data_IF_722293355571
#
_entry.id   IF_722293355571
#
_cell.length_a   1.000
_cell.length_b   1.000
_cell.length_c   1.000
_cell.angle_alpha   90.00
_cell.angle_beta   90.00
_cell.angle_gamma   90.00
#
_symmetry.space_group_name_H-M   'P 1'
#
loop_
_entity.id
_entity.type
_entity.pdbx_description
1 polymer ?
#
# COMPACT_ATOMS: atom_id res chain seq x y z
N UNK A 1 -13.17 9.65 6.86
CA UNK A 1 -12.90 10.94 7.27
C UNK A 1 -14.44 11.19 5.71
N UNK A 2 -15.13 12.29 5.96
CA UNK A 2 -16.08 12.49 4.69
C UNK A 2 -15.00 13.01 3.86
N UNK A 3 -16.05 12.48 2.46
CA UNK A 3 -15.39 12.68 1.26
C UNK A 3 -15.47 13.88 0.51
N UNK A 4 -16.33 14.63 0.93
CA UNK A 4 -16.18 16.60 0.39
C UNK A 4 -15.25 17.17 1.33
N UNK A 5 -14.70 16.51 2.44
CA UNK A 5 -13.67 17.45 3.19
C UNK A 5 -12.10 16.96 2.29
N UNK A 6 -12.12 15.45 1.83
CA UNK A 6 -10.84 15.12 1.14
C UNK A 6 -11.28 16.07 0.04
N UNK A 7 -12.19 15.99 -0.76
CA UNK A 7 -12.06 17.20 -2.28
C UNK A 7 -11.58 18.37 -1.85
N UNK A 8 -11.83 19.14 -0.94
CA UNK A 8 -11.38 20.51 -0.17
C UNK A 8 -9.77 20.58 -0.05
N UNK A 9 -8.98 19.03 0.98
CA UNK A 9 -8.53 19.39 1.03
C UNK A 9 -7.18 18.68 -0.59
N UNK A 10 -7.64 18.09 -1.24
CA UNK A 10 -6.79 18.16 -2.51
C UNK A 10 -6.74 19.24 -3.42
N UNK A 11 -7.93 19.79 -2.82
CA UNK A 11 -7.35 21.38 -4.15
C UNK A 11 -6.62 22.65 -3.06
N UNK A 12 -6.23 22.08 -1.93
CA UNK A 12 -5.13 23.27 -1.43
C UNK A 12 -3.99 22.43 -1.62
N UNK A 13 -3.68 21.03 -2.05
CA UNK A 13 -2.36 20.49 -1.76
C UNK A 13 -1.65 21.16 -2.88
N UNK A 14 -0.20 21.12 -2.93
CA UNK A 14 0.58 21.60 -3.94
C UNK A 14 0.57 20.59 -5.02
N UNK A 15 1.09 20.58 -6.58
CA UNK A 15 1.35 19.25 -7.02
C UNK A 15 2.78 18.53 -7.08
N UNK A 16 2.96 17.72 -7.86
CA UNK A 16 4.15 16.80 -7.09
C UNK A 16 4.82 16.32 -5.84
N UNK A 17 4.39 16.79 -4.40
CA UNK A 17 4.17 16.44 -3.29
C UNK A 17 3.47 15.29 -2.88
N UNK A 18 4.39 14.47 -2.06
CA UNK A 18 4.07 13.10 -1.73
C UNK A 18 2.63 12.84 -0.89
N UNK A 19 1.94 12.56 -1.32
CA UNK A 19 0.35 12.23 -0.64
C UNK A 19 0.12 10.93 0.03
N UNK A 20 0.42 10.55 1.34
CA UNK A 20 0.52 9.86 1.97
C UNK A 20 -1.40 9.12 2.72
N UNK A 21 -2.24 8.27 1.88
CA UNK A 21 -3.55 8.09 1.65
C UNK A 21 -3.35 7.12 3.04
N UNK A 22 -3.44 6.89 4.09
CA UNK A 22 -3.23 6.02 5.66
C UNK A 22 -3.05 7.17 7.01
N UNK A 23 -3.84 5.97 7.73
CA UNK A 23 -3.74 6.72 9.22
C UNK A 23 -3.37 5.58 10.22
N UNK A 24 -3.49 5.21 11.35
CA UNK A 24 -3.63 4.51 12.36
C UNK A 24 -4.45 2.83 11.74
N UNK A 25 -5.14 2.86 10.48
CA UNK A 25 -5.72 2.18 10.39
C UNK A 25 -5.96 1.61 8.93
N UNK A 26 -6.40 0.56 8.80
CA UNK A 26 -6.24 0.43 6.77
C UNK A 26 -6.64 1.01 6.13
N UNK A 27 -6.44 1.76 5.11
CA UNK A 27 -6.44 2.59 3.91
C UNK A 27 -7.69 1.92 3.31
N UNK A 28 -7.54 0.58 2.75
CA UNK A 28 -8.37 -0.16 1.77
C UNK A 28 -10.06 -0.54 2.30
N UNK A 29 -10.19 -0.38 3.80
CA UNK A 29 -11.19 0.09 4.52
C UNK A 29 -12.39 1.13 3.56
N UNK A 30 -11.73 2.04 3.27
CA UNK A 30 -12.58 3.50 3.29
C UNK A 30 -13.07 3.18 2.26
N UNK A 31 -14.61 3.52 1.93
CA UNK A 31 -15.79 3.11 1.11
C UNK A 31 -15.40 3.68 -0.03
N UNK A 32 -14.79 4.75 -0.58
CA UNK A 32 -14.57 5.55 -1.35
C UNK A 32 -12.99 5.62 -2.24
N UNK A 33 -12.21 4.69 -1.10
CA UNK A 33 -10.82 4.65 -1.42
C UNK A 33 -10.17 4.81 -2.94
N UNK A 34 -10.48 4.22 -4.29
CA UNK A 34 -10.24 4.87 -5.61
C UNK A 34 -10.81 6.26 -5.32
N UNK A 35 -12.02 6.25 -5.67
CA UNK A 35 -12.07 7.61 -5.61
C UNK A 35 -11.54 9.02 -5.05
N UNK A 36 -10.96 8.60 -3.49
CA UNK A 36 -10.04 9.40 -3.05
C UNK A 36 -9.09 9.34 -3.54
N UNK A 37 -8.22 8.61 -3.63
CA UNK A 37 -6.89 8.46 -4.75
C UNK A 37 -6.57 9.41 -5.77
N UNK A 38 -7.87 9.40 -6.60
CA UNK A 38 -7.71 10.04 -7.83
C UNK A 38 -7.90 11.52 -7.77
N UNK A 39 -8.58 12.30 -6.54
CA UNK A 39 -8.46 13.47 -6.04
C UNK A 39 -7.05 14.19 -6.10
N UNK A 40 -6.16 13.67 -5.80
CA UNK A 40 -4.60 13.44 -6.14
C UNK A 40 -3.74 13.36 -7.50
N UNK A 41 -4.59 13.75 -8.46
CA UNK A 41 -3.83 13.13 -9.99
C UNK A 41 -2.22 13.78 -9.70
N UNK A 42 -2.08 14.93 -9.94
CA UNK A 42 -1.29 15.73 -9.61
C UNK A 42 -0.04 15.06 -8.64
N UNK A 43 -0.52 14.56 -7.81
CA UNK A 43 0.75 14.59 -6.83
C UNK A 43 1.27 12.76 -6.87
N UNK A 44 1.93 12.56 -5.68
CA UNK A 44 2.61 11.43 -5.65
C UNK A 44 1.91 10.12 -4.40
N UNK A 45 1.52 9.14 -5.46
CA UNK A 45 0.13 8.79 -3.89
C UNK A 45 0.63 7.50 -3.38
N UNK A 46 0.74 7.19 -2.46
CA UNK A 46 1.40 6.33 -1.42
C UNK A 46 0.17 5.85 -0.37
N UNK A 47 0.28 4.65 -0.36
CA UNK A 47 0.10 4.16 0.91
C UNK A 47 0.34 2.72 1.82
N UNK A 48 0.51 2.80 3.06
CA UNK A 48 0.80 1.52 4.04
C UNK A 48 -1.02 0.47 4.06
N UNK A 49 -0.60 -0.71 4.07
CA UNK A 49 -1.48 -1.64 4.12
C UNK A 49 -1.14 -2.74 4.75
N UNK A 50 -1.89 -3.71 5.11
CA UNK A 50 -2.10 -5.40 5.54
C UNK A 50 -2.00 -5.58 4.75
N UNK A 51 -1.84 -5.23 3.54
CA UNK A 51 -2.64 -6.35 2.28
C UNK A 51 -3.37 -7.51 2.98
N UNK A 52 -4.81 -7.16 3.14
CA UNK A 52 -6.11 -8.26 3.36
C UNK A 52 -6.84 -8.25 2.32
N UNK A 53 -6.94 -6.86 1.61
CA UNK A 53 -7.68 -6.41 0.89
C UNK A 53 -7.78 -6.13 -0.72
N UNK A 54 -6.06 -6.55 -0.64
CA UNK A 54 -5.38 -5.84 -1.69
C UNK A 54 -6.41 -6.41 -3.39
N UNK A 55 -6.26 -7.70 -2.75
CA UNK A 55 -6.76 -8.39 -4.59
C UNK A 55 -8.48 -7.95 -4.92
N UNK A 56 -8.91 -7.65 -3.91
CA UNK A 56 -10.25 -7.30 -3.80
C UNK A 56 -10.46 -5.92 -4.24
N UNK A 57 -9.64 -5.00 -4.04
CA UNK A 57 -9.33 -3.42 -4.42
C UNK A 57 -8.43 -3.63 -5.43
N UNK A 58 -8.53 -4.39 -6.36
CA UNK A 58 -7.16 -4.19 -7.13
C UNK A 58 -7.50 -3.26 -7.99
N UNK A 59 -8.61 -3.31 -8.54
CA UNK A 59 -8.89 -2.26 -9.55
C UNK A 59 -8.89 -0.38 -9.05
N UNK A 60 -9.13 -0.69 -7.81
CA UNK A 60 -8.61 0.33 -6.60
C UNK A 60 -7.05 0.99 -6.48
N UNK A 61 -6.61 0.13 -7.04
CA UNK A 61 -5.07 0.37 -6.13
C UNK A 61 -4.41 0.34 -7.78
N UNK A 62 -4.35 -0.52 -8.84
CA UNK A 62 -3.43 -0.31 -10.16
C UNK A 62 -3.64 1.01 -10.61
N UNK A 63 -2.59 1.36 -11.33
CA UNK A 63 -2.54 2.64 -12.17
C UNK A 63 -2.72 3.74 -11.26
N UNK A 64 -3.59 3.47 -10.38
CA UNK A 64 -4.24 4.96 -9.33
C UNK A 64 -3.15 5.64 -8.44
N UNK A 65 -1.90 4.19 -7.68
CA UNK A 65 -1.25 4.53 -6.52
C UNK A 65 0.23 4.81 -7.40
N UNK A 66 1.55 5.47 -6.89
CA UNK A 66 2.89 5.46 -7.37
C UNK A 66 3.37 4.14 -6.64
N UNK A 67 3.09 4.12 -5.30
CA UNK A 67 4.27 3.09 -4.34
C UNK A 67 2.84 2.52 -3.50
N UNK A 68 3.08 0.89 -2.67
CA UNK A 68 1.73 0.39 -1.96
C UNK A 68 3.17 -0.25 -0.89
N UNK A 69 2.95 0.27 0.42
CA UNK A 69 3.86 -0.24 1.46
C UNK A 69 2.90 -1.27 2.20
N UNK A 70 3.38 -2.43 2.18
CA UNK A 70 3.12 -3.59 2.63
C UNK A 70 3.48 -4.09 4.25
N UNK A 71 3.10 -3.73 5.05
CA UNK A 71 3.78 -3.85 6.34
C UNK A 71 3.84 -5.91 6.74
N UNK A 72 4.79 -6.00 6.79
CA UNK A 72 4.95 -7.61 7.30
C UNK A 72 5.88 -7.59 8.41
N UNK A 73 5.13 -8.31 9.23
CA UNK A 73 5.15 -8.19 10.52
C UNK A 73 5.49 -9.83 11.20
N UNK A 74 6.77 -10.03 12.54
CA UNK A 74 7.46 -10.84 13.13
C UNK A 74 6.38 -11.53 13.52
N UNK A 75 6.02 -12.81 13.30
CA UNK A 75 5.18 -13.69 14.11
C UNK A 75 4.04 -13.15 13.97
N UNK A 76 3.48 -12.72 13.07
CA UNK A 76 2.21 -12.43 12.35
C UNK A 76 1.26 -14.14 11.85
N UNK A 77 0.00 -14.48 12.68
CA UNK A 77 -0.73 -15.44 12.07
C UNK A 77 -1.23 -15.36 11.20
N UNK A 78 -0.96 -14.56 10.86
CA UNK A 78 -1.75 -14.29 9.24
C UNK A 78 -0.95 -13.94 8.36
N UNK A 79 0.45 -14.22 8.29
CA UNK A 79 1.48 -13.79 7.58
C UNK A 79 1.23 -14.83 6.39
N UNK A 80 1.32 -16.13 6.64
CA UNK A 80 0.53 -17.28 5.37
C UNK A 80 0.04 -16.42 4.54
N UNK A 81 -1.20 -16.47 5.05
CA UNK A 81 -2.51 -15.98 4.27
C UNK A 81 -1.97 -14.92 3.50
N UNK A 82 -1.27 -13.78 4.41
CA UNK A 82 -0.71 -12.36 3.73
C UNK A 82 -0.11 -12.42 2.20
N UNK A 83 1.02 -13.34 2.49
CA UNK A 83 1.83 -13.56 0.95
C UNK A 83 1.22 -14.36 0.19
N UNK A 84 0.22 -15.03 0.30
CA UNK A 84 -0.48 -15.49 -0.91
C UNK A 84 -1.62 -14.40 -1.78
N UNK A 85 -2.06 -13.66 -0.54
CA UNK A 85 -2.87 -12.38 -1.08
C UNK A 85 -1.49 -11.80 -2.09
N UNK A 86 -0.63 -11.27 -0.94
CA UNK A 86 0.27 -10.65 -1.93
C UNK A 86 0.73 -10.94 -3.50
N UNK A 87 0.89 -12.58 -3.24
CA UNK A 87 1.83 -13.27 -4.76
C UNK A 87 0.66 -13.09 -5.71
N UNK A 88 -0.86 -13.43 -5.56
CA UNK A 88 -1.84 -13.06 -6.10
C UNK A 88 -2.21 -11.45 -6.85
N UNK A 89 -2.27 -10.88 -5.92
CA UNK A 89 -2.16 -9.13 -6.66
C UNK A 89 -0.74 -9.20 -7.77
N UNK A 90 0.10 -9.12 -7.37
CA UNK A 90 1.11 -9.05 -8.09
C UNK A 90 1.17 -10.12 -9.22
N UNK A 91 0.36 -11.01 -9.18
CA UNK A 91 0.01 -11.63 -10.79
C UNK A 91 -1.28 -10.82 -11.56
N UNK A 92 -2.11 -10.18 -10.68
CA UNK A 92 -3.49 -9.41 -11.12
C UNK A 92 -2.86 -7.90 -11.82
N UNK A 93 -1.13 -7.20 -10.86
CA UNK A 93 -1.22 -6.10 -10.94
C UNK A 93 -0.01 -6.43 -12.44
N UNK A 94 0.60 -7.34 -12.69
CA UNK A 94 1.98 -7.25 -13.62
C UNK A 94 2.97 -6.27 -13.45
N UNK A 95 3.28 -6.06 -14.81
CA UNK A 95 4.08 -4.97 -14.79
C UNK A 95 3.50 -3.46 -14.48
N UNK A 96 2.49 -3.16 -13.75
CA UNK A 96 1.41 -1.67 -14.28
C UNK A 96 1.78 -1.49 -12.46
N UNK A 97 1.84 0.01 -12.41
CA UNK A 97 1.42 0.71 -11.11
C UNK A 97 0.84 0.05 -9.83
N UNK A 98 0.95 0.30 -9.09
CA UNK A 98 2.12 0.53 -7.82
C UNK A 98 3.45 0.01 -7.94
N UNK A 99 4.30 0.67 -7.54
CA UNK A 99 5.59 -0.22 -6.52
C UNK A 99 5.47 -0.61 -5.59
N UNK A 100 5.85 -2.32 -5.36
CA UNK A 100 5.42 -2.82 -3.50
C UNK A 100 6.61 -2.62 -3.20
N UNK A 101 6.73 -1.94 -2.02
CA UNK A 101 7.56 -2.27 -0.88
C UNK A 101 7.04 -2.98 0.03
N UNK A 102 7.93 -4.15 0.65
CA UNK A 102 7.89 -5.13 1.93
C UNK A 102 8.47 -4.45 3.12
N UNK A 103 8.07 -3.63 3.77
CA UNK A 103 8.50 -3.19 4.85
C UNK A 103 8.00 -4.04 6.26
N UNK A 104 9.40 -5.00 6.33
CA UNK A 104 9.79 -6.06 7.04
C UNK A 104 9.84 -5.63 8.30
N UNK A 105 9.33 -5.99 9.42
CA UNK A 105 9.44 -5.75 10.70
C UNK A 105 9.69 -6.35 11.93
N UNK A 106 10.62 -6.60 12.77
CA UNK A 106 10.78 -7.29 12.89
C UNK A 106 11.91 -8.21 12.74
N UNK A 107 12.13 -9.77 13.17
CA UNK A 107 12.52 -10.68 12.82
C UNK A 107 11.83 -11.56 11.55
N UNK A 108 11.29 -10.76 10.47
CA UNK A 108 10.99 -11.56 9.45
C UNK A 108 11.40 -12.39 8.12
N UNK A 109 11.42 -13.38 7.94
CA UNK A 109 11.73 -14.39 6.79
C UNK A 109 12.06 -13.46 5.65
N UNK A 110 12.90 -12.46 5.41
CA UNK A 110 13.18 -11.50 4.35
C UNK A 110 13.54 -12.70 2.92
N UNK A 111 14.15 -13.58 2.91
CA UNK A 111 14.33 -14.65 1.43
C UNK A 111 13.27 -14.66 1.62
N UNK A 112 12.07 -15.49 1.82
CA UNK A 112 10.77 -15.26 1.50
C UNK A 112 9.87 -14.10 0.85
N UNK A 113 10.09 -13.30 1.12
CA UNK A 113 9.46 -12.18 0.45
C UNK A 113 10.48 -11.51 -0.86
N UNK A 114 12.05 -11.97 -0.83
CA UNK A 114 13.15 -11.60 -1.51
C UNK A 114 12.36 -12.37 -2.91
N UNK A 115 10.99 -13.46 -2.83
CA UNK A 115 11.15 -14.16 -4.25
C UNK A 115 10.03 -13.40 -4.84
N UNK A 116 9.37 -12.28 -4.25
CA UNK A 116 8.07 -11.37 -5.00
C UNK A 116 9.22 -10.49 -5.48
N UNK A 117 7.92 -10.17 -6.82
CA UNK A 117 8.35 -8.58 -7.43
C UNK A 117 8.30 -7.43 -6.33
N UNK A 118 8.95 -6.95 -5.71
CA UNK A 118 8.95 -5.72 -4.73
C UNK A 118 10.47 -5.17 -3.94
N UNK A 119 10.18 -4.04 -3.51
CA UNK A 119 11.55 -3.52 -2.91
C UNK A 119 11.38 -4.40 -1.03
N UNK A 120 12.68 -4.91 -0.59
CA UNK A 120 12.19 -4.62 0.64
C UNK A 120 13.41 -4.11 1.39
N UNK A 121 12.63 -2.97 2.63
CA UNK A 121 12.73 -2.18 3.35
C UNK A 121 12.87 -3.11 4.61
N UNK A 122 14.23 -2.88 5.19
CA UNK A 122 14.29 -3.07 6.90
C UNK A 122 14.32 -2.46 7.62
N UNK A 123 13.68 -2.17 8.76
CA UNK A 123 14.30 -1.24 9.87
C UNK A 123 15.79 -2.28 10.91
N UNK A 124 16.71 -1.55 10.73
CA UNK A 124 17.70 -1.92 11.59
C UNK A 124 17.31 -1.93 13.09
N UNK A 125 17.62 -2.93 13.97
CA UNK A 125 17.14 -3.22 15.20
C UNK A 125 18.52 -2.77 15.54
N UNK A 126 17.60 -1.31 16.63
CA UNK A 126 18.39 -0.78 17.58
C UNK A 126 19.05 -1.21 18.37
N UNK A 127 20.79 -1.13 18.19
CA UNK A 127 21.57 -1.90 18.60
C UNK A 127 21.49 -1.49 20.36
#
# INVERSE_FOLDING_TARGET
>A
MDFELVKKIASQIPEGIVVQLHNNGEPLVYPRFGEAVRLFENQIKCIDTNAKLIVDKADEIIDNLDTITISVFERDKEGDEQYELVKKFLKIKGNRKPNVIFRCLGNVDTERWKKLDGIIARESPLL
#
